data_IF_103378025338
#
_entry.id   IF_103378025338
#
_cell.length_a   1.000
_cell.length_b   1.000
_cell.length_c   1.000
_cell.angle_alpha   90.00
_cell.angle_beta   90.00
_cell.angle_gamma   90.00
#
_symmetry.space_group_name_H-M   'P 1'
#
loop_
_entity.id
_entity.type
_entity.pdbx_description
1 polymer ?
#
# COMPACT_ATOMS: atom_id res chain seq x y z
N UNK A 1 -49.65 -19.34 9.37
CA UNK A 1 -48.32 -18.83 10.52
C UNK A 1 -47.24 -18.40 10.07
N UNK A 2 -47.06 -16.97 9.76
CA UNK A 2 -46.00 -16.32 9.29
C UNK A 2 -45.01 -16.53 9.40
N UNK A 3 -44.00 -16.91 8.51
CA UNK A 3 -42.44 -17.22 8.70
C UNK A 3 -41.84 -15.75 8.56
N UNK A 4 -41.71 -14.85 9.58
CA UNK A 4 -40.73 -13.80 9.07
C UNK A 4 -39.03 -13.92 9.46
N UNK A 5 -38.80 -13.62 8.36
CA UNK A 5 -37.12 -14.03 8.11
C UNK A 5 -36.59 -12.71 9.00
N UNK A 6 -36.44 -12.34 9.59
CA UNK A 6 -35.82 -10.78 10.47
C UNK A 6 -34.08 -10.68 9.66
N UNK A 7 -33.33 -9.55 8.92
CA UNK A 7 -32.11 -9.51 8.44
C UNK A 7 -32.22 -8.36 8.82
N UNK A 8 -30.74 -8.71 10.39
CA UNK A 8 -30.41 -7.44 10.55
C UNK A 8 -28.78 -6.89 9.77
N UNK A 9 -29.17 -5.81 9.19
CA UNK A 9 -28.36 -4.60 8.46
C UNK A 9 -27.27 -4.13 9.48
N UNK A 10 -26.05 -4.01 8.14
CA UNK A 10 -24.84 -3.03 8.90
C UNK A 10 -24.22 -3.17 9.38
N UNK A 11 -22.56 -3.43 9.23
CA UNK A 11 -21.44 -3.00 10.13
C UNK A 11 -20.85 -2.31 8.74
N UNK A 12 -20.15 -1.93 9.30
CA UNK A 12 -19.06 -0.76 8.39
C UNK A 12 -17.59 -1.33 8.00
N UNK A 13 -16.39 -0.85 7.02
CA UNK A 13 -15.79 -1.43 6.75
C UNK A 13 -14.67 -0.63 7.11
N UNK A 14 -14.10 -1.12 7.92
CA UNK A 14 -12.60 -0.84 7.82
C UNK A 14 -11.60 -1.58 7.93
N UNK A 15 -10.71 -1.00 6.69
CA UNK A 15 -9.56 -1.43 6.54
C UNK A 15 -8.30 -1.04 7.60
N UNK A 16 -7.91 -2.08 8.11
CA UNK A 16 -6.80 -2.18 8.78
C UNK A 16 -5.62 -2.82 7.97
N UNK A 17 -4.67 -2.17 8.02
CA UNK A 17 -3.21 -2.00 7.53
C UNK A 17 -2.44 -4.18 7.49
N UNK A 18 -2.16 -4.50 6.97
CA UNK A 18 -0.98 -5.34 7.02
C UNK A 18 -0.02 -5.27 6.54
N UNK A 19 1.01 -5.40 8.08
CA UNK A 19 2.07 -5.40 8.33
C UNK A 19 2.43 -7.03 8.32
N UNK A 20 3.38 -7.51 7.17
CA UNK A 20 3.65 -8.64 6.86
C UNK A 20 4.88 -8.53 7.83
N UNK A 21 5.07 -9.44 9.17
CA UNK A 21 6.45 -10.05 9.50
C UNK A 21 6.69 -11.18 9.54
N UNK A 22 7.19 -12.48 8.68
CA UNK A 22 6.98 -13.51 8.69
C UNK A 22 7.68 -14.47 10.16
N UNK A 23 7.17 -14.90 11.21
CA UNK A 23 7.52 -15.77 11.69
C UNK A 23 6.39 -17.21 11.49
N UNK A 24 7.37 -18.07 10.77
CA UNK A 24 6.75 -19.67 10.60
C UNK A 24 7.41 -20.08 11.49
N UNK A 25 6.43 -21.09 12.34
CA UNK A 25 6.43 -22.11 13.19
C UNK A 25 5.65 -22.72 12.52
N UNK A 26 6.95 -24.56 12.42
CA UNK A 26 6.01 -25.36 11.77
C UNK A 26 5.52 -26.59 12.71
N UNK A 27 4.17 -26.68 12.72
CA UNK A 27 3.73 -28.05 14.06
C UNK A 27 3.77 -28.71 12.82
N UNK A 28 4.05 -30.33 13.80
CA UNK A 28 4.09 -31.06 13.50
C UNK A 28 2.99 -31.56 14.36
N UNK A 29 1.65 -32.38 14.01
CA UNK A 29 1.17 -33.42 14.59
C UNK A 29 1.54 -34.70 14.32
N UNK A 30 1.25 -35.31 15.24
CA UNK A 30 1.22 -36.83 15.21
C UNK A 30 0.66 -37.56 16.45
N UNK A 31 -0.73 -37.95 16.33
CA UNK A 31 -1.49 -38.99 16.53
C UNK A 31 -1.28 -39.80 18.05
N UNK A 32 -2.23 -39.08 18.71
CA UNK A 32 -3.21 -39.92 19.74
C UNK A 32 -2.16 -41.04 20.84
N UNK A 33 -1.78 -40.47 22.05
CA UNK A 33 -1.75 -41.48 23.50
C UNK A 33 0.23 -41.76 23.41
N UNK A 34 0.75 -41.57 24.60
CA UNK A 34 1.26 -42.30 25.59
C UNK A 34 1.71 -41.47 26.36
N UNK A 35 1.75 -41.85 27.77
CA UNK A 35 1.98 -41.49 29.38
C UNK A 35 3.61 -41.94 29.14
N UNK A 36 4.46 -41.62 29.74
CA UNK A 36 5.55 -41.67 30.24
C UNK A 36 5.68 -41.12 31.88
N UNK A 37 6.33 -41.83 33.46
CA UNK A 37 6.27 -41.38 33.91
C UNK A 37 8.20 -41.32 34.68
N UNK A 38 8.57 -40.45 34.80
CA UNK A 38 9.84 -40.59 35.58
C UNK A 38 10.32 -40.86 36.91
N UNK A 39 11.00 -42.43 36.52
CA UNK A 39 11.31 -43.65 37.12
C UNK A 39 12.76 -42.79 38.26
N UNK A 40 12.39 -43.01 39.67
CA UNK A 40 13.49 -42.74 40.46
C UNK A 40 14.53 -43.78 40.43
N UNK A 41 15.90 -43.19 39.91
CA UNK A 41 16.97 -43.99 40.05
C UNK A 41 17.58 -43.55 41.01
N UNK A 42 18.61 -44.34 41.93
CA UNK A 42 19.19 -43.99 43.07
C UNK A 42 20.96 -44.05 42.56
N UNK A 43 21.36 -43.07 43.45
CA UNK A 43 22.84 -43.24 44.34
C UNK A 43 24.21 -43.33 42.98
N UNK A 44 24.52 -41.57 43.30
CA UNK A 44 25.79 -41.65 42.91
C UNK A 44 26.54 -40.46 43.85
N UNK A 45 27.46 -40.56 44.62
CA UNK A 45 27.90 -39.50 45.33
C UNK A 45 28.56 -38.65 44.70
N UNK A 46 27.32 -37.39 45.74
CA UNK A 46 28.49 -35.94 44.70
C UNK A 46 29.35 -35.36 45.31
N UNK A 47 30.62 -35.67 44.79
CA UNK A 47 31.37 -34.64 45.15
C UNK A 47 30.96 -33.07 45.43
N UNK A 48 31.34 -32.51 46.79
CA UNK A 48 30.54 -31.29 46.55
C UNK A 48 32.25 -30.49 46.45
N UNK A 49 31.93 -30.18 44.96
CA UNK A 49 32.76 -29.04 44.17
C UNK A 49 31.84 -27.11 44.98
N UNK A 50 32.32 -26.44 45.32
CA UNK A 50 31.44 -25.45 45.39
C UNK A 50 31.33 -24.53 44.39
N UNK A 51 30.30 -24.47 44.17
CA UNK A 51 29.72 -23.77 42.64
C UNK A 51 30.25 -22.30 43.30
N UNK A 52 31.11 -21.90 43.05
CA UNK A 52 31.29 -20.51 43.25
C UNK A 52 30.23 -19.67 42.08
N UNK A 53 28.98 -19.05 42.68
CA UNK A 53 28.06 -18.01 41.99
C UNK A 53 28.89 -16.88 41.90
N UNK A 54 29.51 -16.75 40.51
CA UNK A 54 30.24 -15.37 40.35
C UNK A 54 28.45 -14.62 39.86
N UNK A 55 28.14 -13.85 41.26
CA UNK A 55 27.47 -13.13 40.23
C UNK A 55 28.31 -11.82 39.67
N UNK A 56 28.25 -11.85 38.70
CA UNK A 56 28.75 -10.62 38.05
C UNK A 56 27.57 -9.09 38.54
N UNK A 57 27.69 -9.03 39.40
CA UNK A 57 27.48 -6.90 39.10
C UNK A 57 27.44 -6.27 37.99
N UNK A 58 26.55 -6.09 37.55
CA UNK A 58 26.47 -5.21 36.41
C UNK A 58 26.91 -4.19 36.44
N UNK A 59 28.17 -3.97 35.56
CA UNK A 59 28.83 -2.59 35.82
C UNK A 59 28.65 -1.60 34.71
N UNK A 60 28.18 -0.39 35.80
CA UNK A 60 28.03 0.77 35.14
C UNK A 60 26.33 1.50 34.66
N UNK A 61 26.03 2.62 35.01
CA UNK A 61 24.95 3.06 34.81
C UNK A 61 24.88 3.86 33.68
N UNK A 62 25.75 3.05 32.35
CA UNK A 62 25.53 3.65 31.15
C UNK A 62 25.27 2.81 30.04
N UNK A 63 23.79 2.98 30.02
CA UNK A 63 22.89 2.69 28.50
C UNK A 63 23.14 3.65 28.08
N UNK A 64 23.75 2.81 26.50
CA UNK A 64 23.72 3.84 25.64
C UNK A 64 22.69 4.75 24.82
N UNK A 65 23.01 5.81 24.33
CA UNK A 65 22.10 6.64 23.77
C UNK A 65 21.32 5.93 22.56
N UNK A 66 20.56 6.67 21.72
CA UNK A 66 19.36 5.93 21.00
C UNK A 66 20.55 6.29 19.72
N UNK A 67 20.68 5.20 18.96
CA UNK A 67 21.95 4.95 17.67
C UNK A 67 21.09 5.43 16.32
N UNK A 68 19.68 5.34 16.56
CA UNK A 68 18.73 5.91 15.73
C UNK A 68 18.42 7.55 15.40
N UNK A 69 19.24 8.50 15.01
CA UNK A 69 19.24 9.52 15.09
C UNK A 69 18.45 10.49 14.04
N UNK A 70 17.37 9.33 12.97
CA UNK A 70 16.65 10.23 11.88
C UNK A 70 15.55 10.16 11.62
N UNK A 71 14.95 10.59 11.17
CA UNK A 71 13.16 10.60 11.19
C UNK A 71 12.55 11.92 11.28
N UNK A 72 13.16 12.33 11.89
CA UNK A 72 12.80 14.21 11.92
C UNK A 72 12.92 15.19 10.24
N UNK A 73 12.23 14.20 9.67
CA UNK A 73 11.88 14.70 8.21
C UNK A 73 10.42 15.21 7.90
N UNK A 74 10.46 16.82 7.80
CA UNK A 74 9.18 16.83 7.37
C UNK A 74 8.60 16.44 6.09
N UNK A 75 6.94 16.81 6.14
CA UNK A 75 6.21 16.37 5.61
C UNK A 75 6.44 17.11 3.91
N UNK A 76 6.14 16.33 3.14
CA UNK A 76 6.31 16.88 1.45
C UNK A 76 5.27 17.07 0.55
N UNK A 77 3.91 16.86 1.51
CA UNK A 77 2.47 17.49 0.99
C UNK A 77 2.53 17.28 -0.61
N UNK A 78 2.27 16.04 -0.58
CA UNK A 78 1.87 15.18 -2.08
C UNK A 78 0.37 14.76 -1.14
N UNK A 79 -0.05 14.57 -2.63
CA UNK A 79 -1.78 14.34 -2.58
C UNK A 79 -2.38 15.21 -3.62
N UNK A 80 -3.84 15.19 -4.02
CA UNK A 80 -4.82 15.50 -4.77
C UNK A 80 -4.59 17.45 -4.50
N UNK A 81 -4.77 17.74 -5.71
CA UNK A 81 -4.81 19.42 -5.51
C UNK A 81 -6.16 19.66 -5.85
N UNK A 82 -6.86 18.81 -7.36
CA UNK A 82 -7.89 18.92 -7.46
C UNK A 82 -9.07 17.42 -7.25
N UNK A 83 -9.79 17.84 -7.19
CA UNK A 83 -11.51 16.68 -6.33
C UNK A 83 -11.49 16.07 -7.67
N UNK A 84 -12.50 15.25 -7.86
CA UNK A 84 -13.74 14.99 -8.61
C UNK A 84 -14.47 16.02 -8.87
N UNK A 85 -14.92 16.40 -10.22
CA UNK A 85 -15.82 17.66 -10.25
C UNK A 85 -15.78 18.92 -10.51
N UNK A 86 -14.00 19.16 -9.54
CA UNK A 86 -13.98 20.48 -9.89
C UNK A 86 -13.29 21.02 -11.43
N UNK A 87 -13.65 22.06 -11.81
CA UNK A 87 -13.04 22.97 -12.69
C UNK A 87 -11.49 23.27 -12.56
N UNK A 88 -10.94 23.06 -13.85
CA UNK A 88 -9.82 23.37 -14.07
C UNK A 88 -9.43 23.54 -15.27
N UNK A 89 -8.19 24.90 -14.79
CA UNK A 89 -7.73 25.62 -16.29
C UNK A 89 -6.61 24.85 -16.91
N UNK A 90 -5.81 24.48 -18.30
CA UNK A 90 -4.74 24.37 -18.48
C UNK A 90 -3.86 24.50 -17.61
N UNK A 91 -2.73 23.69 -17.50
CA UNK A 91 -1.70 23.77 -16.69
C UNK A 91 -1.78 23.82 -15.29
N UNK A 92 -3.37 23.60 -15.01
CA UNK A 92 -3.34 23.29 -13.49
C UNK A 92 -2.51 21.86 -12.64
N UNK A 93 -2.09 22.00 -11.35
CA UNK A 93 -1.62 20.47 -11.21
C UNK A 93 -2.77 19.85 -10.24
N UNK A 94 -2.75 18.83 -10.84
CA UNK A 94 -3.99 17.82 -10.50
C UNK A 94 -3.54 16.88 -9.16
N UNK A 95 -2.46 16.82 -9.28
CA UNK A 95 -1.95 15.60 -8.19
C UNK A 95 -0.59 15.18 -8.15
N UNK A 96 0.14 15.64 -6.87
CA UNK A 96 1.56 15.39 -6.58
C UNK A 96 2.00 14.35 -5.98
N UNK A 97 2.67 13.34 -6.38
CA UNK A 97 3.02 12.03 -6.03
C UNK A 97 4.18 12.09 -5.85
N UNK A 98 4.86 10.64 -4.75
CA UNK A 98 6.06 10.49 -4.66
C UNK A 98 6.70 9.62 -5.95
N UNK A 99 7.97 10.22 -6.46
CA UNK A 99 9.01 9.29 -7.43
C UNK A 99 9.24 8.13 -6.70
N UNK A 100 8.77 7.08 -8.09
CA UNK A 100 9.70 5.82 -7.48
C UNK A 100 7.68 4.93 -7.96
N UNK A 101 6.74 5.54 -6.87
CA UNK A 101 5.65 4.41 -7.36
C UNK A 101 4.53 5.52 -7.79
N UNK A 102 3.43 5.32 -9.11
CA UNK A 102 2.53 5.66 -9.59
C UNK A 102 1.22 5.51 -8.99
N UNK A 103 0.85 6.17 -7.89
CA UNK A 103 -0.43 6.11 -7.41
C UNK A 103 -1.63 6.39 -8.71
N UNK A 104 -1.94 7.25 -9.34
CA UNK A 104 -2.02 7.86 -10.10
C UNK A 104 -1.40 7.97 -11.34
N UNK A 105 -2.57 7.38 -12.41
CA UNK A 105 -2.40 7.18 -14.30
C UNK A 105 -2.44 8.66 -14.34
N UNK A 106 -1.87 9.16 -15.72
CA UNK A 106 -2.50 10.50 -16.71
C UNK A 106 -3.34 9.64 -17.68
N UNK A 107 -4.48 10.08 -17.33
CA UNK A 107 -5.62 9.74 -18.71
C UNK A 107 -5.55 10.68 -19.40
N UNK A 108 -7.14 11.01 -20.29
CA UNK A 108 -7.58 11.91 -21.23
C UNK A 108 -7.15 13.50 -21.15
N UNK A 109 -6.59 14.56 -21.26
CA UNK A 109 -6.01 15.59 -21.74
C UNK A 109 -4.91 15.82 -20.22
N UNK A 110 -4.39 14.58 -19.54
CA UNK A 110 -3.52 14.73 -18.64
C UNK A 110 -2.40 14.63 -18.70
N UNK A 111 -1.14 15.41 -18.62
CA UNK A 111 0.34 15.45 -18.31
C UNK A 111 1.05 14.67 -17.63
N UNK A 112 2.17 14.17 -17.73
CA UNK A 112 2.91 13.69 -16.46
C UNK A 112 4.38 14.50 -16.30
N UNK A 113 4.56 15.31 -15.49
CA UNK A 113 5.96 15.56 -15.28
C UNK A 113 7.10 14.56 -14.93
N UNK A 114 8.08 15.06 -14.99
CA UNK A 114 9.52 14.22 -14.63
C UNK A 114 9.43 13.68 -12.93
N UNK A 115 8.42 14.48 -11.89
CA UNK A 115 8.55 13.55 -10.67
C UNK A 115 7.43 13.59 -10.33
N UNK A 116 6.44 12.48 -11.35
CA UNK A 116 5.37 12.26 -12.01
C UNK A 116 4.18 13.00 -11.29
N UNK A 117 4.15 13.93 -11.25
CA UNK A 117 3.05 14.91 -10.95
C UNK A 117 1.74 15.42 -12.31
N UNK A 118 0.59 15.25 -12.19
CA UNK A 118 -0.55 15.36 -12.94
C UNK A 118 -0.73 17.04 -13.02
N UNK A 119 -0.51 17.10 -14.35
CA UNK A 119 -1.41 18.37 -14.93
C UNK A 119 -2.07 18.34 -15.94
N UNK A 120 -3.46 19.20 -16.05
CA UNK A 120 -4.06 19.27 -16.91
C UNK A 120 -3.37 19.92 -18.00
N UNK A 121 -4.20 19.60 -19.32
CA UNK A 121 -3.75 19.92 -20.43
C UNK A 121 -4.57 20.78 -21.18
N UNK A 122 -5.69 21.23 -20.82
CA UNK A 122 -7.07 21.67 -21.39
C UNK A 122 -7.92 22.29 -20.03
N UNK A 123 -9.19 23.13 -20.27
CA UNK A 123 -9.68 23.52 -19.84
C UNK A 123 -10.38 22.88 -19.50
N UNK A 124 -11.24 22.60 -18.62
CA UNK A 124 -12.09 21.01 -17.90
C UNK A 124 -12.72 20.53 -16.60
N UNK A 125 -13.43 19.37 -16.43
CA UNK A 125 -14.26 19.29 -15.06
C UNK A 125 -13.16 17.93 -14.68
N UNK A 126 -11.89 18.13 -13.95
CA UNK A 126 -11.51 16.32 -13.27
C UNK A 126 -12.81 15.43 -13.09
N UNK A 127 -12.31 14.30 -14.13
CA UNK A 127 -12.79 12.88 -13.34
C UNK A 127 -11.97 11.72 -13.10
N UNK A 128 -12.31 10.71 -12.29
CA UNK A 128 -11.29 9.77 -11.81
C UNK A 128 -12.07 8.45 -12.23
N UNK A 129 -11.31 7.74 -13.51
CA UNK A 129 -11.62 6.67 -13.19
C UNK A 129 -11.37 5.20 -12.94
N UNK A 130 -11.61 3.81 -13.09
CA UNK A 130 -11.10 2.60 -13.15
C UNK A 130 -11.08 2.02 -14.14
N UNK A 131 -9.63 2.23 -14.95
CA UNK A 131 -9.48 1.36 -16.18
C UNK A 131 -8.41 0.05 -16.33
N UNK A 132 -8.30 -0.45 -17.67
CA UNK A 132 -7.65 -1.54 -17.86
C UNK A 132 -6.11 -0.99 -17.80
N UNK A 133 -5.13 -1.32 -17.33
CA UNK A 133 -3.62 -0.78 -17.10
C UNK A 133 -2.76 -1.73 -18.48
N UNK A 134 -2.56 -1.14 -19.40
CA UNK A 134 -1.73 -1.94 -20.30
C UNK A 134 -0.16 -1.15 -20.64
N UNK A 135 0.21 -1.21 -19.83
CA UNK A 135 1.68 -0.45 -19.66
C UNK A 135 2.69 -1.01 -21.16
N UNK A 136 3.56 0.08 -21.75
CA UNK A 136 4.27 0.25 -23.11
C UNK A 136 5.35 -1.04 -23.07
N UNK A 137 5.54 -2.00 -23.78
CA UNK A 137 5.95 -3.10 -23.99
C UNK A 137 7.95 -2.96 -23.20
N UNK A 138 8.30 -1.86 -23.22
CA UNK A 138 9.61 -1.33 -22.65
C UNK A 138 9.51 -1.40 -21.34
N UNK A 139 8.79 -1.17 -20.22
CA UNK A 139 8.32 -0.95 -19.22
C UNK A 139 8.94 -1.73 -18.34
N UNK A 140 9.42 -1.61 -17.01
CA UNK A 140 9.79 -2.75 -16.27
C UNK A 140 8.68 -3.35 -15.54
N UNK A 141 7.45 -2.81 -15.38
CA UNK A 141 6.08 -3.16 -15.18
C UNK A 141 5.63 -4.54 -16.04
N UNK A 142 5.50 -4.12 -17.89
CA UNK A 142 5.37 -4.92 -18.46
C UNK A 142 6.39 -6.22 -18.78
N UNK A 143 7.64 -6.32 -17.93
CA UNK A 143 8.71 -7.31 -18.40
C UNK A 143 8.37 -7.95 -16.90
N UNK A 144 8.42 -7.84 -16.08
CA UNK A 144 8.35 -8.24 -14.42
C UNK A 144 7.45 -8.38 -14.12
N UNK A 145 6.09 -7.77 -13.83
CA UNK A 145 4.93 -8.18 -13.26
C UNK A 145 4.21 -8.79 -14.39
N UNK A 146 4.11 -8.47 -15.82
CA UNK A 146 2.58 -8.78 -16.12
C UNK A 146 2.96 -10.61 -16.88
N UNK A 147 3.80 -10.88 -17.03
CA UNK A 147 4.37 -12.45 -17.37
C UNK A 147 3.96 -13.55 -15.82
N UNK A 148 3.87 -12.69 -14.69
CA UNK A 148 4.21 -13.22 -13.47
C UNK A 148 2.63 -13.86 -13.01
N UNK A 149 1.37 -13.18 -13.75
CA UNK A 149 0.08 -12.96 -13.46
C UNK A 149 -0.37 -14.28 -14.49
N UNK A 150 -1.34 -15.00 -13.17
CA UNK A 150 -2.26 -15.86 -13.40
C UNK A 150 -3.23 -15.68 -14.78
N UNK A 151 -3.29 -16.54 -15.80
CA UNK A 151 -4.01 -16.69 -17.04
C UNK A 151 -5.70 -16.05 -17.01
N UNK A 152 -5.89 -15.05 -17.29
CA UNK A 152 -7.12 -14.15 -17.24
C UNK A 152 -6.92 -13.04 -16.18
N UNK A 153 -6.16 -13.10 -15.67
CA UNK A 153 -6.05 -11.88 -14.48
C UNK A 153 -5.89 -9.95 -15.25
N UNK A 154 -6.44 -9.24 -15.22
CA UNK A 154 -6.33 -8.06 -15.67
C UNK A 154 -5.89 -6.93 -14.52
N UNK A 155 -5.42 -5.75 -14.90
CA UNK A 155 -4.77 -4.97 -14.09
C UNK A 155 -5.24 -3.44 -14.10
N UNK A 156 -6.05 -3.71 -13.30
CA UNK A 156 -6.79 -2.07 -13.25
C UNK A 156 -6.24 -0.71 -12.23
N UNK A 157 -5.73 0.76 -13.02
CA UNK A 157 -5.47 1.48 -12.25
C UNK A 157 -5.94 2.34 -11.91
N UNK A 158 -6.12 3.47 -11.25
CA UNK A 158 -6.79 4.77 -11.44
C UNK A 158 -6.10 5.80 -12.07
N UNK A 159 -6.74 6.06 -13.56
CA UNK A 159 -6.48 7.22 -13.79
C UNK A 159 -7.47 8.60 -14.05
N UNK A 160 -6.72 9.78 -13.77
CA UNK A 160 -7.34 11.04 -13.54
C UNK A 160 -7.77 11.31 -15.37
N UNK A 161 -8.66 12.32 -15.46
CA UNK A 161 -8.96 12.17 -16.95
C UNK A 161 -9.94 13.99 -16.55
N UNK A 162 -9.24 14.85 -17.55
CA UNK A 162 -10.16 16.20 -17.87
C UNK A 162 -11.34 16.29 -18.97
N UNK A 163 -12.72 16.32 -18.54
CA UNK A 163 -13.45 16.49 -19.43
C UNK A 163 -13.35 17.79 -19.85
N UNK A 164 -13.16 18.39 -21.06
CA UNK A 164 -12.84 19.80 -21.67
C UNK A 164 -14.21 20.00 -22.14
N UNK A 165 -14.42 21.63 -20.99
CA UNK A 165 -15.53 22.17 -21.32
C UNK A 165 -15.91 23.25 -22.99
N UNK A 166 -14.78 23.40 -23.20
CA UNK A 166 -14.76 24.71 -24.63
C UNK A 166 -14.44 23.48 -25.34
N UNK A 167 -15.60 24.13 -26.10
CA UNK A 167 -15.58 23.75 -27.70
C UNK A 167 -14.41 24.71 -28.53
N UNK A 168 -13.78 23.88 -29.01
CA UNK A 168 -12.90 24.69 -30.19
C UNK A 168 -13.37 25.21 -31.20
N UNK A 169 -14.15 24.70 -31.64
CA UNK A 169 -14.58 25.25 -33.17
C UNK A 169 -16.00 25.53 -33.01
N UNK A 170 -16.42 26.92 -33.32
CA UNK A 170 -17.57 27.64 -33.26
C UNK A 170 -17.69 28.57 -34.49
N UNK A 171 -17.91 28.19 -35.64
CA UNK A 171 -18.40 28.50 -36.75
C UNK A 171 -19.72 29.64 -36.37
N UNK A 172 -18.92 30.74 -36.63
CA UNK A 172 -19.58 32.04 -37.21
C UNK A 172 -20.28 32.70 -38.82
N UNK A 173 -21.31 32.76 -39.04
CA UNK A 173 -21.35 33.12 -40.55
C UNK A 173 -21.05 34.61 -40.20
N UNK A 174 -20.04 35.01 -40.74
CA UNK A 174 -19.21 35.97 -41.29
C UNK A 174 -20.00 36.76 -42.18
N UNK A 175 -20.35 36.90 -43.03
CA UNK A 175 -21.53 37.43 -43.87
C UNK A 175 -22.78 36.49 -45.12
N UNK A 176 -23.50 37.15 -45.69
CA UNK A 176 -24.67 36.55 -46.15
C UNK A 176 -24.66 37.39 -47.43
N UNK A 177 -23.94 37.15 -48.63
CA UNK A 177 -23.56 37.04 -49.65
C UNK A 177 -24.86 36.65 -50.47
#
# INVERSE_FOLDING_TARGET
MLMLMLVPSKQLYQTEAYDVKESFSIYYNVAGNYFCVPLVFAGILFSQTPTVVLTRFASKKSGGSSKNLGGKSAGRRYGYKKQDGNFVHAGNILATQRKGLMRWQPGAHVGIGTNKTLYALEDGIVRFSKEVYIPLPRSAEARDVIPKLPQGSVLYKTFINVIPTKQENKFKLVDMV
#
